data_IF_802147652435
#
_entry.id   IF_802147652435
#
_cell.length_a   1.000
_cell.length_b   1.000
_cell.length_c   1.000
_cell.angle_alpha   90.00
_cell.angle_beta   90.00
_cell.angle_gamma   90.00
#
_symmetry.space_group_name_H-M   'P 1'
#
loop_
_entity.id
_entity.type
_entity.pdbx_description
1 polymer ?
#
# COMPACT_ATOMS: atom_id res chain seq x y z
N UNK A 1 10.48 -8.20 4.31
CA UNK A 1 9.40 -9.66 4.11
C UNK A 1 8.87 -9.67 5.42
N UNK A 2 9.44 -10.23 6.87
CA UNK A 2 8.82 -9.88 7.81
C UNK A 2 7.67 -9.19 8.38
N UNK A 3 7.95 -7.87 8.15
CA UNK A 3 6.78 -6.73 8.20
C UNK A 3 5.55 -7.25 7.67
N UNK A 4 5.87 -8.07 6.30
CA UNK A 4 4.79 -8.07 5.46
C UNK A 4 3.86 -9.00 6.21
N UNK A 5 4.96 -10.04 6.28
CA UNK A 5 4.05 -11.41 6.92
C UNK A 5 3.15 -11.07 8.56
N UNK A 6 3.52 -10.40 9.00
CA UNK A 6 3.47 -9.85 10.15
C UNK A 6 1.86 -9.09 10.26
N UNK A 7 2.04 -8.09 9.30
CA UNK A 7 0.77 -7.26 9.36
C UNK A 7 -0.15 -7.94 8.33
N UNK A 8 -0.18 -8.84 7.51
CA UNK A 8 -1.00 -9.21 6.94
C UNK A 8 -2.08 -8.90 5.49
N UNK A 9 -1.44 -8.18 5.80
CA UNK A 9 -2.35 -6.87 4.60
C UNK A 9 -1.77 -7.36 2.77
N UNK A 10 -0.73 -8.24 2.88
CA UNK A 10 0.27 -7.74 1.64
C UNK A 10 0.96 -6.83 0.98
N UNK A 11 1.04 -5.81 2.16
CA UNK A 11 1.61 -4.60 1.57
C UNK A 11 2.14 -3.71 2.96
N UNK A 12 3.31 -2.84 3.09
CA UNK A 12 3.63 -1.89 3.97
C UNK A 12 3.84 -0.85 3.40
N UNK A 13 3.08 0.44 4.37
CA UNK A 13 3.76 1.83 3.97
C UNK A 13 5.39 1.92 4.42
N UNK A 14 6.08 3.06 3.52
CA UNK A 14 7.21 3.31 3.84
C UNK A 14 7.55 5.05 4.18
N UNK A 15 7.69 5.37 5.37
CA UNK A 15 7.82 6.49 5.37
C UNK A 15 8.94 7.46 5.59
N UNK A 16 9.65 8.30 5.60
CA UNK A 16 10.90 9.30 6.06
C UNK A 16 10.90 9.59 7.31
N UNK A 17 11.93 10.32 7.71
CA UNK A 17 11.91 10.46 9.57
C UNK A 17 10.97 11.00 10.34
N UNK A 18 10.37 12.09 9.46
CA UNK A 18 9.46 12.64 9.72
C UNK A 18 7.64 11.77 10.15
N UNK A 19 7.72 11.19 9.37
CA UNK A 19 6.72 10.14 9.37
C UNK A 19 5.54 10.37 8.12
N UNK A 20 6.40 10.88 7.14
CA UNK A 20 5.64 11.20 5.74
C UNK A 20 5.87 10.06 5.06
N UNK A 21 4.53 9.32 4.09
CA UNK A 21 4.66 8.53 3.45
C UNK A 21 5.61 8.86 2.19
N UNK A 22 6.65 7.81 1.71
CA UNK A 22 7.10 7.99 0.90
C UNK A 22 7.42 7.04 -0.30
N UNK A 23 7.02 5.59 0.17
CA UNK A 23 6.60 4.40 -0.48
C UNK A 23 5.60 3.22 0.00
N UNK A 24 5.36 2.64 -0.84
CA UNK A 24 4.50 1.27 -0.44
C UNK A 24 5.55 -0.07 -0.80
N UNK A 25 6.21 -0.92 -0.30
CA UNK A 25 6.07 -1.86 -0.95
C UNK A 25 4.95 -3.19 -0.36
N UNK A 26 4.76 -4.18 -1.43
CA UNK A 26 3.33 -5.05 -2.00
C UNK A 26 4.19 -6.64 -1.82
N UNK A 27 3.39 -7.45 -1.70
CA UNK A 27 3.87 -8.96 -2.03
C UNK A 27 4.41 -8.95 -3.59
N UNK A 28 3.18 -8.02 -4.70
CA UNK A 28 3.96 -7.86 -5.71
C UNK A 28 5.53 -7.40 -6.02
N UNK A 29 5.56 -6.41 -5.19
CA UNK A 29 6.72 -5.78 -5.73
C UNK A 29 8.00 -7.12 -5.32
N UNK A 30 7.71 -7.78 -3.97
CA UNK A 30 8.97 -8.86 -3.44
C UNK A 30 8.55 -10.10 -4.61
N UNK A 31 7.28 -10.54 -5.33
CA UNK A 31 7.52 -11.48 -6.44
C UNK A 31 8.54 -10.69 -7.44
N UNK A 32 8.27 -9.75 -7.76
CA UNK A 32 8.93 -9.36 -9.15
C UNK A 32 10.58 -9.53 -8.89
N UNK A 33 10.94 -9.17 -7.59
CA UNK A 33 12.46 -9.12 -7.21
C UNK A 33 12.97 -10.43 -6.81
N UNK A 34 11.91 -11.21 -6.26
CA UNK A 34 12.95 -12.52 -5.40
C UNK A 34 13.78 -13.41 -6.22
N UNK A 35 13.62 -13.44 -7.83
CA UNK A 35 14.65 -14.12 -8.60
C UNK A 35 15.81 -13.00 -8.66
N UNK A 36 15.58 -11.56 -8.74
CA UNK A 36 17.01 -11.05 -8.75
C UNK A 36 17.74 -10.38 -7.47
N UNK A 37 18.17 -11.28 -6.52
CA UNK A 37 19.08 -11.39 -5.59
C UNK A 37 18.22 -10.33 -4.55
N UNK A 38 17.43 -10.46 -3.96
CA UNK A 38 16.11 -9.23 -3.33
C UNK A 38 16.88 -9.00 -1.87
N UNK A 39 17.49 -10.22 -1.29
CA UNK A 39 18.47 -9.55 0.03
C UNK A 39 19.12 -9.01 -0.11
N UNK A 40 19.85 -8.54 -1.50
CA UNK A 40 20.56 -7.32 -1.67
C UNK A 40 20.05 -6.05 -1.66
N UNK A 41 19.22 -5.71 -2.07
CA UNK A 41 18.16 -4.81 -2.52
C UNK A 41 18.02 -3.85 -1.38
N UNK A 42 18.24 -2.59 -1.13
CA UNK A 42 17.64 -1.53 -0.37
C UNK A 42 15.79 -1.57 -0.79
N UNK A 43 15.15 -1.48 0.00
CA UNK A 43 14.11 -0.52 0.70
C UNK A 43 13.55 0.33 -0.61
N UNK A 44 14.74 1.23 -1.26
CA UNK A 44 14.08 2.44 -1.65
C UNK A 44 14.20 1.84 -3.32
N UNK A 45 14.95 0.92 -3.37
CA UNK A 45 14.85 0.03 -5.03
C UNK A 45 14.19 -0.76 -5.39
N UNK A 46 13.43 -1.21 -4.21
CA UNK A 46 12.01 -2.14 -3.89
C UNK A 46 10.97 -1.65 -4.11
N UNK A 47 10.40 -0.95 -3.43
CA UNK A 47 9.39 0.13 -3.07
C UNK A 47 8.47 1.04 -4.59
N UNK A 48 7.40 0.71 -4.44
CA UNK A 48 6.60 1.66 -5.54
C UNK A 48 7.08 3.09 -4.39
N UNK A 49 7.42 4.22 -5.31
CA UNK A 49 7.55 5.44 -4.61
C UNK A 49 6.61 6.20 -5.28
N UNK A 50 5.58 7.14 -4.21
CA UNK A 50 4.61 7.87 -4.45
C UNK A 50 3.56 7.56 -4.91
N UNK A 51 3.17 5.95 -3.51
CA UNK A 51 1.51 5.37 -4.19
C UNK A 51 0.54 6.05 -3.78
N UNK A 52 -0.55 5.85 -4.63
CA UNK A 52 -1.80 6.40 -4.30
C UNK A 52 -2.38 6.17 -3.31
N UNK A 53 -3.07 7.26 -3.17
CA UNK A 53 -3.90 7.43 -2.11
C UNK A 53 -4.97 7.79 -1.47
N UNK A 54 -5.79 7.93 -0.52
CA UNK A 54 -7.09 8.95 -0.61
C UNK A 54 -6.85 8.82 0.82
N UNK A 55 -7.89 9.93 1.15
CA UNK A 55 -8.20 11.11 2.76
C UNK A 55 -9.13 10.17 3.68
N UNK A 56 -9.12 10.16 4.55
CA UNK A 56 -9.51 9.57 5.66
C UNK A 56 -11.42 9.71 5.44
N UNK A 57 -11.88 11.00 4.64
CA UNK A 57 -13.29 11.67 4.10
C UNK A 57 -13.71 11.00 2.62
N UNK A 58 -12.56 10.20 2.28
CA UNK A 58 -12.50 9.67 0.64
C UNK A 58 -14.00 8.79 1.10
N UNK A 59 -14.97 8.88 -0.02
CA UNK A 59 -15.87 8.12 -0.05
C UNK A 59 -15.35 6.91 -0.72
N UNK A 60 -16.45 5.79 -0.11
CA UNK A 60 -15.98 4.34 -0.38
C UNK A 60 -16.05 3.59 -2.04
N UNK A 61 -16.96 4.30 -2.81
CA UNK A 61 -16.93 4.25 -3.61
C UNK A 61 -15.93 4.73 -4.84
N UNK A 62 -15.51 5.97 -4.22
CA UNK A 62 -14.38 6.50 -4.73
C UNK A 62 -12.82 6.01 -4.63
N UNK A 63 -12.95 5.29 -3.49
CA UNK A 63 -11.79 4.79 -2.95
C UNK A 63 -11.99 2.95 -3.50
N UNK A 64 -12.80 2.43 -3.84
CA UNK A 64 -13.08 1.51 -4.87
C UNK A 64 -12.78 1.29 -6.07
N UNK A 65 -13.05 2.91 -6.84
CA UNK A 65 -12.74 2.71 -8.17
C UNK A 65 -11.27 3.44 -8.66
N UNK A 66 -10.61 3.68 -7.59
CA UNK A 66 -8.81 4.26 -7.33
C UNK A 66 -8.68 2.85 -7.16
N UNK A 67 -8.61 2.09 -6.73
CA UNK A 67 -8.62 0.77 -6.32
C UNK A 67 -8.38 -0.02 -7.54
N UNK A 68 -9.61 -0.57 -8.13
CA UNK A 68 -9.89 -1.01 -9.71
C UNK A 68 -9.00 -0.68 -11.01
N UNK A 69 -9.01 0.82 -11.33
CA UNK A 69 -8.32 1.90 -12.21
C UNK A 69 -6.85 1.19 -12.21
N UNK A 70 -6.34 1.74 -10.66
CA UNK A 70 -4.63 1.31 -10.43
C UNK A 70 -4.20 -0.12 -10.16
N UNK A 71 -5.15 -0.98 -10.74
CA UNK A 71 -5.01 -2.71 -10.29
C UNK A 71 -4.00 -2.73 -9.10
N UNK A 72 -4.74 -2.40 -8.28
CA UNK A 72 -4.00 -2.25 -6.89
C UNK A 72 -5.20 -2.98 -5.79
N UNK A 73 -4.64 -3.80 -4.51
CA UNK A 73 -5.76 -4.35 -3.46
C UNK A 73 -5.98 -3.76 -2.33
N UNK A 74 -4.93 -2.47 -2.49
CA UNK A 74 -4.96 -1.82 -0.78
C UNK A 74 -4.43 -0.52 -1.23
N UNK A 75 -5.02 0.64 -0.78
CA UNK A 75 -5.05 2.09 -0.75
C UNK A 75 -4.73 2.51 0.54
N UNK A 76 -3.24 3.27 0.55
CA UNK A 76 -3.31 3.65 1.82
C UNK A 76 -3.72 5.57 2.13
N UNK A 77 -4.37 5.52 3.73
CA UNK A 77 -4.79 6.66 3.67
C UNK A 77 -4.26 7.35 4.21
N UNK A 78 -4.17 8.75 4.33
CA UNK A 78 -3.36 9.97 4.59
C UNK A 78 -3.99 11.37 4.96
N UNK A 79 -3.74 11.56 5.95
CA UNK A 79 -3.80 12.75 6.46
C UNK A 79 -2.50 14.06 6.03
N UNK A 80 -2.30 14.95 5.35
CA UNK A 80 -1.59 15.64 4.40
C UNK A 80 -1.01 14.27 3.76
N UNK A 81 0.31 13.99 4.70
CA UNK A 81 1.51 13.57 4.12
C UNK A 81 1.56 12.04 4.80
N UNK A 82 0.85 12.07 6.10
CA UNK A 82 1.12 11.13 7.12
C UNK A 82 -0.05 9.74 6.95
N UNK A 83 0.82 8.53 7.16
CA UNK A 83 -0.21 7.49 6.94
C UNK A 83 -1.23 7.11 8.14
N UNK A 84 -2.23 7.26 7.90
CA UNK A 84 -3.33 7.43 9.37
C UNK A 84 -4.32 5.90 9.35
N UNK A 85 -4.35 5.23 8.09
CA UNK A 85 -4.96 4.37 7.85
C UNK A 85 -4.63 3.13 6.82
N UNK A 86 -5.09 2.42 6.09
CA UNK A 86 -5.32 1.56 5.19
C UNK A 86 -6.71 0.61 4.49
N UNK A 87 -6.93 1.23 3.61
CA UNK A 87 -8.45 0.39 2.93
C UNK A 87 -8.12 -0.75 2.14
N UNK A 88 -8.68 -2.14 2.42
CA UNK A 88 -7.97 -3.21 1.75
C UNK A 88 -9.26 -3.40 0.62
N UNK A 89 -8.79 -4.04 -0.35
CA UNK A 89 -10.06 -4.34 -1.42
C UNK A 89 -11.50 -5.53 -1.09
N UNK A 90 -10.64 -6.26 0.09
CA UNK A 90 -11.53 -7.35 0.57
C UNK A 90 -12.54 -6.76 1.66
N UNK A 91 -12.31 -5.71 1.98
CA UNK A 91 -12.77 -5.05 3.67
C UNK A 91 -13.93 -4.13 2.65
N UNK A 92 -13.85 -4.07 1.75
CA UNK A 92 -14.79 -3.01 0.96
C UNK A 92 -15.55 -3.83 0.09
N UNK A 93 -15.40 -4.85 -0.26
CA UNK A 93 -16.37 -6.24 -0.59
C UNK A 93 -17.17 -6.57 0.68
N UNK A 94 -16.65 -6.81 1.14
CA UNK A 94 -17.32 -7.52 2.64
C UNK A 94 -18.83 -6.05 3.49
N UNK A 95 -17.91 -5.03 3.27
CA UNK A 95 -19.35 -4.06 3.70
C UNK A 95 -20.33 -4.45 2.25
N UNK A 96 -20.40 -4.14 1.11
CA UNK A 96 -21.34 -4.32 -0.01
C UNK A 96 -21.15 -3.30 -0.68
N UNK A 97 -19.59 -2.87 -1.20
CA UNK A 97 -19.64 -1.51 -1.98
C UNK A 97 -19.34 -1.84 -3.15
N UNK A 98 -19.44 -3.18 -3.44
CA UNK A 98 -19.00 -3.83 -5.21
C UNK A 98 -20.51 -4.43 -5.49
#
# INVERSE_FOLDING_TARGET
ILELSRKGFGCVAITDADGALVGIITDGDIRRHIGSNLLAMTVDQVMTKGPKTATPDTLVATALQTINNSAITSLMVVEGRKPVGLIHLHDLLRIGAA
#
